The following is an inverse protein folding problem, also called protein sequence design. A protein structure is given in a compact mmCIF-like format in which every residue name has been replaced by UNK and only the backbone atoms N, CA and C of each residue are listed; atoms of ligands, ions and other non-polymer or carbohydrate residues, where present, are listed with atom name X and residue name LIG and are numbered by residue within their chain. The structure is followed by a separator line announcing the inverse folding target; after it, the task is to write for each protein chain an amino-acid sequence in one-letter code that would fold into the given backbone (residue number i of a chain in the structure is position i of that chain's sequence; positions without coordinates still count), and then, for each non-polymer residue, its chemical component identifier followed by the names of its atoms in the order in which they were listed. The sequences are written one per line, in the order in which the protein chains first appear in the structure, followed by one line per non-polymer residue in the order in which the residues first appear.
data_IF_927233472720
#
_entry.id   IF_927233472720
#
_cell.length_a   1.000
_cell.length_b   1.000
_cell.length_c   1.000
_cell.angle_alpha   90.00
_cell.angle_beta   90.00
_cell.angle_gamma   90.00
#
_symmetry.space_group_name_H-M   'P 1'
#
loop_
_entity.id
_entity.type
_entity.pdbx_description
1 polymer ?
#
# COMPACT_ATOMS: atom_id res chain seq x y z
N UNK A 1 8.56 -10.49 -16.57
CA UNK A 1 8.25 -11.03 -15.51
C UNK A 1 7.59 -10.51 -14.23
N UNK A 2 6.54 -10.97 -13.83
CA UNK A 2 5.96 -10.59 -13.16
C UNK A 2 6.61 -10.98 -11.72
N UNK A 3 7.09 -9.93 -10.97
CA UNK A 3 8.17 -9.83 -9.83
C UNK A 3 7.20 -11.26 -8.88
N UNK A 4 8.22 -12.24 -8.30
CA UNK A 4 7.49 -13.42 -7.57
C UNK A 4 7.15 -12.49 -5.79
N UNK A 5 5.68 -12.28 -5.81
CA UNK A 5 5.17 -11.80 -4.80
C UNK A 5 5.29 -12.66 -3.51
N UNK A 6 6.18 -12.82 -3.17
CA UNK A 6 6.45 -13.86 -2.04
C UNK A 6 5.31 -13.58 -0.94
N UNK A 7 4.36 -13.72 -0.32
CA UNK A 7 3.21 -13.54 0.43
C UNK A 7 3.35 -13.31 2.01
N UNK A 8 3.50 -12.12 2.45
CA UNK A 8 4.39 -12.11 4.15
C UNK A 8 3.63 -13.93 5.00
N UNK A 9 2.77 -14.17 4.55
CA UNK A 9 2.01 -15.41 5.05
C UNK A 9 3.22 -16.68 5.48
N UNK A 10 3.64 -16.76 3.98
CA UNK A 10 4.30 -17.87 4.03
C UNK A 10 5.61 -17.89 4.79
N UNK A 11 6.71 -16.28 4.98
CA UNK A 11 7.43 -15.88 5.50
C UNK A 11 7.41 -16.23 6.69
N UNK A 12 5.97 -15.54 7.55
CA UNK A 12 5.61 -16.11 8.99
C UNK A 12 5.57 -17.30 8.99
N UNK A 13 5.01 -18.36 8.58
CA UNK A 13 4.94 -20.04 8.49
C UNK A 13 6.68 -20.80 8.47
N UNK A 14 7.48 -20.46 7.48
CA UNK A 14 8.49 -20.96 7.35
C UNK A 14 9.33 -20.74 8.40
N UNK A 15 9.10 -19.02 8.76
CA UNK A 15 10.45 -18.42 9.96
C UNK A 15 9.97 -19.01 10.99
N UNK A 16 8.71 -19.52 11.55
CA UNK A 16 8.40 -20.41 13.00
C UNK A 16 9.32 -22.14 13.03
N UNK A 17 9.73 -22.40 11.26
CA UNK A 17 9.87 -23.82 11.61
C UNK A 17 11.38 -23.39 11.26
N UNK A 18 12.23 -22.56 10.78
CA UNK A 18 13.45 -21.92 10.39
C UNK A 18 13.98 -21.68 11.99
N UNK A 19 13.35 -20.99 12.89
CA UNK A 19 13.67 -20.51 13.96
C UNK A 19 13.66 -21.06 14.79
N UNK A 20 12.26 -22.05 15.03
CA UNK A 20 12.68 -23.75 15.99
C UNK A 20 13.65 -24.54 15.80
N UNK A 21 14.29 -24.74 14.78
CA UNK A 21 15.05 -25.14 13.99
C UNK A 21 16.30 -24.65 14.52
N UNK A 22 17.09 -23.63 14.11
CA UNK A 22 18.03 -22.69 14.73
C UNK A 22 17.80 -22.48 16.05
N UNK A 23 17.06 -22.46 16.96
CA UNK A 23 17.20 -22.42 18.48
C UNK A 23 17.30 -23.69 18.88
N UNK A 24 17.91 -24.89 18.16
CA UNK A 24 17.89 -25.93 18.60
C UNK A 24 19.21 -26.83 18.06
N UNK A 25 19.95 -26.10 17.05
CA UNK A 25 20.78 -26.26 16.35
C UNK A 25 22.01 -24.92 16.62
N UNK A 26 22.02 -24.13 16.99
CA UNK A 26 22.94 -23.31 17.13
C UNK A 26 23.30 -23.20 18.75
N UNK A 27 24.57 -23.11 18.75
CA UNK A 27 25.54 -22.84 19.97
C UNK A 27 25.14 -21.76 21.12
N UNK A 28 24.81 -22.41 22.07
CA UNK A 28 24.39 -20.88 23.25
C UNK A 28 25.48 -20.56 23.41
N UNK A 29 26.61 -20.82 23.11
CA UNK A 29 28.42 -20.08 23.09
C UNK A 29 28.25 -18.75 23.37
N UNK A 30 28.75 -18.01 24.45
CA UNK A 30 28.51 -16.25 24.40
C UNK A 30 29.89 -16.32 24.01
N UNK A 31 30.19 -16.12 22.68
CA UNK A 31 31.38 -15.22 21.74
C UNK A 31 31.47 -13.80 22.48
N UNK A 32 32.56 -13.88 23.54
CA UNK A 32 33.52 -12.71 23.74
C UNK A 32 33.91 -11.91 22.51
N UNK A 33 33.80 -10.76 21.82
CA UNK A 33 34.37 -10.21 20.76
C UNK A 33 35.37 -9.70 21.30
N UNK A 34 36.40 -10.05 20.44
CA UNK A 34 37.92 -9.59 21.68
C UNK A 34 37.95 -8.05 21.86
N UNK A 35 38.57 -7.47 22.99
CA UNK A 35 38.34 -6.25 24.09
C UNK A 35 37.48 -5.44 23.90
N UNK A 36 35.93 -5.96 23.54
CA UNK A 36 34.75 -5.65 24.09
C UNK A 36 33.84 -6.13 25.60
N UNK A 37 33.24 -5.37 25.94
CA UNK A 37 32.29 -5.73 27.11
C UNK A 37 30.73 -6.23 26.56
N UNK A 38 30.70 -6.59 25.02
CA UNK A 38 29.88 -7.14 24.63
C UNK A 38 30.02 -8.50 24.32
N UNK A 39 29.05 -9.51 25.33
CA UNK A 39 28.87 -10.93 25.48
C UNK A 39 27.77 -10.90 23.52
N UNK A 40 28.29 -11.34 22.44
CA UNK A 40 27.10 -12.17 21.90
C UNK A 40 27.15 -13.37 21.30
N UNK A 41 26.10 -14.29 21.81
CA UNK A 41 25.32 -15.39 21.68
C UNK A 41 24.60 -15.72 20.64
N UNK A 42 24.93 -16.46 19.35
CA UNK A 42 24.38 -16.60 18.77
C UNK A 42 22.82 -18.20 18.78
N UNK A 43 22.67 -18.15 20.09
CA UNK A 43 21.82 -18.42 20.64
C UNK A 43 21.11 -17.79 21.90
N UNK A 44 20.57 -16.71 22.01
CA UNK A 44 20.18 -16.42 23.24
C UNK A 44 19.27 -16.44 24.14
N UNK A 45 18.49 -17.16 23.45
CA UNK A 45 17.29 -18.18 24.20
C UNK A 45 16.71 -18.80 23.06
N UNK A 46 15.62 -19.53 23.86
CA UNK A 46 14.30 -19.93 22.83
C UNK A 46 13.12 -19.40 22.03
N UNK A 47 13.26 -19.13 21.01
CA UNK A 47 12.15 -18.85 19.91
C UNK A 47 10.91 -18.45 20.54
N UNK A 48 10.49 -16.89 20.57
CA UNK A 48 9.41 -16.25 20.94
C UNK A 48 8.58 -16.03 19.94
N UNK A 49 7.05 -15.72 20.13
CA UNK A 49 6.52 -15.21 19.22
C UNK A 49 7.14 -13.70 19.19
N UNK A 50 7.70 -12.58 20.25
CA UNK A 50 8.09 -11.41 19.83
C UNK A 50 9.19 -11.71 18.33
N UNK A 51 10.02 -12.75 18.90
CA UNK A 51 11.44 -12.29 17.36
C UNK A 51 10.60 -12.70 15.90
N UNK A 52 9.29 -13.79 16.24
CA UNK A 52 8.66 -13.97 15.49
C UNK A 52 8.00 -12.65 14.77
N UNK A 53 7.52 -12.00 14.95
CA UNK A 53 7.03 -11.16 14.85
C UNK A 53 7.90 -9.66 14.32
N UNK A 54 9.10 -10.01 14.67
CA UNK A 54 10.39 -8.65 14.18
C UNK A 54 10.48 -9.04 13.25
N UNK A 55 11.40 -10.95 12.82
CA UNK A 55 11.27 -11.23 11.45
C UNK A 55 10.31 -11.22 10.40
N UNK A 56 9.03 -11.21 10.92
CA UNK A 56 8.21 -10.85 9.74
C UNK A 56 8.02 -9.16 9.53
N UNK A 57 8.08 -8.63 10.50
CA UNK A 57 8.23 -6.94 10.11
C UNK A 57 9.23 -6.84 9.25
N UNK A 58 10.37 -7.28 9.57
CA UNK A 58 11.80 -7.66 8.42
C UNK A 58 12.09 -7.81 7.12
N UNK A 59 10.63 -8.86 6.95
CA UNK A 59 10.55 -9.49 5.97
C UNK A 59 9.46 -8.71 5.08
N UNK A 60 8.25 -8.33 6.10
CA UNK A 60 7.24 -7.17 4.93
C UNK A 60 8.22 -5.57 4.93
N UNK A 61 9.05 -5.36 5.36
CA UNK A 61 9.78 -4.23 5.29
C UNK A 61 10.77 -4.16 4.32
N UNK A 62 11.12 -5.49 3.66
CA UNK A 62 12.22 -6.29 2.88
C UNK A 62 11.12 -6.10 1.39
N UNK A 63 10.30 -6.99 1.92
CA UNK A 63 9.44 -7.24 0.67
C UNK A 63 7.89 -7.11 0.16
N UNK A 64 7.01 -5.76 1.12
CA UNK A 64 5.94 -5.59 1.04
C UNK A 64 6.08 -3.83 1.15
N UNK A 65 6.25 -3.88 0.17
CA UNK A 65 5.65 -2.04 -0.53
C UNK A 65 5.01 -2.49 -2.03
N UNK A 66 4.00 -1.90 -1.57
CA UNK A 66 2.47 -1.94 -3.12
C UNK A 66 3.62 -2.46 -4.61
N UNK A 67 3.14 -3.86 -4.37
CA UNK A 67 3.25 -4.49 -5.42
C UNK A 67 4.64 -5.40 -5.45
N UNK A 68 5.09 -5.68 -4.04
CA UNK A 68 6.63 -6.84 -3.74
C UNK A 68 7.73 -6.13 -4.47
N UNK A 69 7.80 -4.56 -4.37
CA UNK A 69 9.27 -4.08 -4.39
C UNK A 69 8.99 -2.45 -3.86
N UNK A 70 10.19 -1.81 -3.52
CA UNK A 70 10.23 -0.55 -3.09
C UNK A 70 8.96 0.21 -4.70
N UNK A 71 9.11 1.22 -4.57
CA UNK A 71 8.23 1.59 -5.67
C UNK A 71 9.43 2.65 -6.45
N UNK A 72 10.20 2.86 -5.58
CA UNK A 72 11.44 3.57 -6.43
C UNK A 72 12.58 2.81 -7.52
N UNK A 73 12.14 1.21 -7.23
CA UNK A 73 12.66 0.30 -8.38
C UNK A 73 11.93 0.70 -9.28
N UNK A 74 10.44 0.67 -9.39
CA UNK A 74 9.36 0.72 -10.58
C UNK A 74 10.32 1.89 -11.12
N UNK A 75 9.91 2.98 -10.34
CA UNK A 75 10.63 4.20 -11.65
C UNK A 75 12.34 4.22 -12.13
N UNK A 76 12.94 3.34 -11.61
CA UNK A 76 14.15 2.76 -12.69
C UNK A 76 14.08 1.70 -13.53
N UNK A 77 13.46 0.76 -12.87
CA UNK A 77 12.98 -0.26 -13.92
C UNK A 77 12.15 0.51 -15.15
N UNK A 78 11.46 1.88 -14.86
CA UNK A 78 10.43 2.26 -16.44
C UNK A 78 12.00 3.06 -16.52
N UNK A 79 12.74 3.78 -16.43
CA UNK A 79 13.72 4.38 -16.80
C UNK A 79 14.48 3.62 -17.96
N UNK A 80 14.63 2.60 -17.11
CA UNK A 80 15.53 1.54 -17.68
C UNK A 80 15.25 0.85 -19.12
N UNK A 81 13.89 0.13 -18.98
CA UNK A 81 13.40 -0.74 -19.93
C UNK A 81 12.21 -0.54 -20.53
N UNK A 82 11.75 0.86 -20.24
CA UNK A 82 10.69 1.25 -20.68
C UNK A 82 11.17 2.55 -21.94
N UNK A 83 11.71 3.00 -21.07
CA UNK A 83 12.55 4.71 -21.92
C UNK A 83 14.44 4.17 -22.16
N UNK A 84 14.66 3.15 -22.00
CA UNK A 84 15.92 2.77 -22.20
C UNK A 84 17.14 3.88 -21.89
N UNK A 85 17.09 4.81 -21.09
CA UNK A 85 17.79 5.25 -20.73
C UNK A 85 18.92 4.94 -19.43
N UNK A 86 20.13 5.53 -19.42
CA UNK A 86 20.50 4.78 -18.41
C UNK A 86 21.10 5.80 -16.96
N UNK A 87 20.60 5.43 -16.14
CA UNK A 87 20.16 5.89 -14.36
C UNK A 87 21.75 5.05 -13.75
N UNK A 88 22.16 5.87 -12.84
CA UNK A 88 23.82 5.73 -11.93
C UNK A 88 23.02 4.52 -10.98
N UNK A 89 23.59 3.76 -10.66
CA UNK A 89 23.59 2.85 -9.35
C UNK A 89 23.15 3.79 -7.85
N UNK A 90 24.10 4.90 -7.59
CA UNK A 90 24.19 5.98 -7.26
C UNK A 90 22.90 6.66 -6.76
N UNK A 91 22.81 7.08 -7.88
CA UNK A 91 20.83 7.66 -8.33
C UNK A 91 19.96 7.30 -8.32
N UNK A 92 19.92 5.78 -8.19
CA UNK A 92 18.71 4.65 -8.12
C UNK A 92 18.64 4.29 -6.74
N UNK A 93 20.26 4.04 -5.96
CA UNK A 93 19.90 3.80 -4.68
C UNK A 93 19.25 5.03 -3.83
N UNK A 94 20.36 6.00 -3.76
CA UNK A 94 19.35 7.49 -3.17
C UNK A 94 18.15 7.98 -3.55
N UNK A 95 17.39 7.51 -4.43
CA UNK A 95 16.06 7.75 -4.99
C UNK A 95 15.19 6.54 -3.75
N UNK A 96 15.04 5.44 -3.77
CA UNK A 96 14.81 4.90 -3.32
C UNK A 96 14.94 4.73 -1.56
N UNK A 97 16.39 4.94 -1.40
CA UNK A 97 16.28 5.45 0.53
C UNK A 97 15.92 6.54 0.71
N UNK A 98 15.97 7.69 0.26
CA UNK A 98 14.84 8.94 0.25
C UNK A 98 13.58 8.94 0.55
N UNK A 99 13.15 7.78 -0.02
CA UNK A 99 11.43 7.96 -0.31
C UNK A 99 11.07 7.24 0.74
N UNK A 100 11.93 5.95 1.14
CA UNK A 100 11.77 4.82 2.61
C UNK A 100 12.22 5.67 3.88
N UNK A 101 13.18 6.20 3.93
CA UNK A 101 13.45 7.23 5.50
C UNK A 101 12.53 8.37 4.96
N UNK A 102 11.89 8.84 4.01
CA UNK A 102 11.08 9.63 4.24
C UNK A 102 9.18 9.25 4.86
N UNK A 103 8.69 8.27 4.13
CA UNK A 103 7.78 7.57 5.21
C UNK A 103 8.04 7.54 6.42
N UNK A 104 9.54 6.66 6.60
CA UNK A 104 10.04 6.27 8.24
C UNK A 104 9.82 7.28 8.89
N UNK A 105 10.14 8.97 8.62
CA UNK A 105 10.34 10.03 8.77
C UNK A 105 8.96 10.58 9.56
N UNK A 106 8.26 10.70 8.52
CA UNK A 106 6.47 10.85 9.01
C UNK A 106 6.21 9.93 9.93
N UNK A 107 6.40 8.80 9.57
CA UNK A 107 5.51 7.71 10.78
C UNK A 107 5.84 8.44 11.81
N UNK A 108 7.27 8.62 12.73
CA UNK A 108 7.75 8.37 13.62
C UNK A 108 6.79 9.74 14.65
N UNK A 109 6.53 10.91 13.65
CA UNK A 109 5.86 12.27 14.08
C UNK A 109 4.49 11.89 14.56
N UNK A 110 3.80 11.28 13.37
CA UNK A 110 2.65 11.09 13.92
C UNK A 110 2.33 9.42 14.49
N UNK A 111 3.39 8.70 15.26
CA UNK A 111 3.63 7.87 16.05
C UNK A 111 2.45 8.32 17.30
N UNK A 112 2.39 9.33 17.88
CA UNK A 112 2.02 9.66 18.77
C UNK A 112 0.51 10.07 18.91
N UNK A 113 -0.04 10.36 17.81
CA UNK A 113 -1.40 10.25 17.31
C UNK A 113 -2.14 9.47 17.02
N UNK A 114 -2.02 8.41 16.16
CA UNK A 114 -2.00 7.16 15.58
C UNK A 114 -1.85 6.01 16.44
N UNK A 115 -1.13 5.80 17.06
CA UNK A 115 -0.80 4.54 17.53
C UNK A 115 -0.92 4.63 19.03
N UNK A 116 -0.56 5.67 20.22
CA UNK A 116 -0.92 5.29 21.26
C UNK A 116 -2.36 5.31 21.70
N UNK A 117 -3.46 6.65 21.16
CA UNK A 117 -4.68 5.83 21.30
C UNK A 117 -5.51 5.01 21.12
N UNK A 118 -6.53 4.79 22.24
CA UNK A 118 -6.95 3.18 22.05
C UNK A 118 -7.71 3.29 21.14
N UNK A 119 -8.40 4.35 20.55
CA UNK A 119 -9.54 4.47 19.70
C UNK A 119 -9.07 3.84 18.30
N UNK A 120 -8.10 4.02 18.18
CA UNK A 120 -7.00 3.52 16.68
C UNK A 120 -6.79 2.24 17.14
N UNK A 121 -7.75 1.56 16.29
CA UNK A 121 -7.90 0.03 15.87
C UNK A 121 -6.89 -0.87 15.22
N UNK A 122 -6.17 0.22 14.84
CA UNK A 122 -5.64 -0.81 13.41
C UNK A 122 -6.00 -2.46 13.00
N UNK A 123 -7.36 -2.30 12.38
CA UNK A 123 -7.78 -4.11 12.31
C UNK A 123 -6.62 -4.77 11.36
N UNK A 124 -5.97 -4.45 10.45
CA UNK A 124 -4.88 -5.33 9.94
C UNK A 124 -4.18 -5.38 10.78
N UNK A 125 -3.53 -5.50 11.93
CA UNK A 125 -2.43 -5.35 12.79
C UNK A 125 -3.82 -6.05 14.03
N UNK A 126 -4.79 -6.09 14.17
CA UNK A 126 -5.59 -7.08 15.34
C UNK A 126 -5.94 -8.43 15.03
N UNK A 127 -5.93 -8.85 13.89
CA UNK A 127 -6.23 -9.90 13.26
C UNK A 127 -4.48 -10.77 13.09
N UNK A 128 -3.25 -10.21 12.80
CA UNK A 128 -2.38 -10.40 13.06
C UNK A 128 -1.95 -11.43 14.20
N UNK A 129 -2.38 -10.50 15.47
CA UNK A 129 -1.87 -10.81 16.94
C UNK A 129 -2.41 -12.07 17.45
N UNK A 130 -3.87 -12.47 16.90
CA UNK A 130 -4.54 -13.82 17.38
C UNK A 130 -3.64 -15.24 16.02
N UNK A 131 -3.03 -14.68 15.36
CA UNK A 131 -2.52 -15.73 13.99
C UNK A 131 -1.31 -16.15 14.99
N UNK A 132 -0.58 -14.63 15.71
CA UNK A 132 1.16 -15.01 15.72
C UNK A 132 0.47 -15.91 17.39
N UNK A 133 -0.22 -15.88 18.32
CA UNK A 133 -1.17 -16.51 19.63
C UNK A 133 -0.90 -17.84 19.03
N UNK A 134 -2.14 -18.09 17.98
CA UNK A 134 -2.11 -19.18 17.93
C UNK A 134 -1.02 -20.38 17.49
N UNK A 135 -0.37 -19.69 17.02
CA UNK A 135 0.95 -20.83 16.27
C UNK A 135 2.13 -21.17 17.92
N UNK A 136 2.42 -19.94 18.67
CA UNK A 136 3.12 -20.21 20.04
C UNK A 136 2.44 -20.60 21.02
N UNK A 137 1.43 -20.87 21.25
CA UNK A 137 0.72 -21.01 22.42
C UNK A 137 -0.04 -22.62 22.37
N UNK A 138 0.20 -23.36 23.20
CA UNK A 138 0.04 -24.84 23.42
C UNK A 138 -1.73 -24.48 23.80
N UNK A 139 -2.43 -24.71 22.80
CA UNK A 139 -3.96 -25.08 23.70
C UNK A 139 -4.16 -26.63 24.29
N UNK A 140 -4.59 -26.77 25.15
CA UNK A 140 -5.07 -28.18 25.55
C UNK A 140 -6.57 -28.62 25.66
N UNK A 141 -7.43 -27.87 24.28
CA UNK A 141 -8.40 -28.47 24.16
C UNK A 141 -8.83 -29.41 23.41
N UNK A 142 -10.12 -29.68 23.45
CA UNK A 142 -10.07 -30.85 22.47
C UNK A 142 -9.77 -31.11 21.09
N UNK A 143 -9.78 -29.47 20.13
CA UNK A 143 -8.71 -29.65 19.24
C UNK A 143 -8.27 -28.26 19.13
N UNK A 144 -6.62 -28.31 19.02
CA UNK A 144 -5.56 -27.49 19.46
C UNK A 144 -5.63 -26.62 18.34
N UNK A 145 -5.60 -25.37 18.78
CA UNK A 145 -5.25 -23.92 17.72
C UNK A 145 -4.90 -24.26 16.49
N UNK A 146 -3.77 -25.26 16.55
CA UNK A 146 -2.50 -25.42 15.60
C UNK A 146 -3.19 -25.92 14.25
N UNK A 147 -4.18 -27.32 14.69
CA UNK A 147 -4.24 -28.07 14.15
C UNK A 147 -5.99 -27.50 13.22
N UNK A 148 -6.17 -26.58 13.83
CA UNK A 148 -7.49 -26.00 13.22
C UNK A 148 -6.78 -24.95 12.20
N UNK A 149 -6.07 -24.62 12.43
CA UNK A 149 -5.13 -23.64 11.12
C UNK A 149 -4.38 -24.24 10.52
N UNK A 150 -3.50 -25.64 10.56
CA UNK A 150 -3.14 -26.34 9.63
C UNK A 150 -4.49 -27.00 8.63
N UNK A 151 -5.59 -27.49 9.04
CA UNK A 151 -6.68 -27.59 8.46
C UNK A 151 -6.99 -27.17 7.48
N UNK A 152 -7.38 -25.90 8.12
CA UNK A 152 -8.12 -24.48 7.10
C UNK A 152 -6.55 -23.68 6.37
N UNK A 153 -5.99 -23.61 6.53
CA UNK A 153 -4.32 -23.46 5.51
C UNK A 153 -4.43 -24.77 3.98
N UNK A 154 -4.36 -26.29 4.33
CA UNK A 154 -4.70 -27.39 3.59
C UNK A 154 -5.75 -27.30 2.81
N UNK A 155 -7.15 -26.65 3.55
CA UNK A 155 -8.45 -26.38 2.78
C UNK A 155 -8.37 -25.33 1.99
N UNK A 156 -7.88 -24.49 2.26
CA UNK A 156 -7.53 -23.06 1.87
C UNK A 156 -6.73 -22.79 0.28
N UNK A 157 -5.69 -23.72 0.77
CA UNK A 157 -4.93 -23.96 -0.47
C UNK A 157 -4.85 -25.28 -1.50
N UNK A 158 -5.96 -25.93 -1.63
CA UNK A 158 -6.65 -26.98 -2.01
C UNK A 158 -7.96 -26.09 -3.39
N UNK A 159 -8.13 -25.27 -2.01
CA UNK A 159 -9.39 -24.60 -2.70
C UNK A 159 -9.41 -23.66 -3.85
N UNK A 160 -7.90 -22.87 -3.10
CA UNK A 160 -7.24 -21.75 -4.23
C UNK A 160 -6.78 -22.53 -5.36
N UNK A 161 -5.85 -23.58 -5.51
CA UNK A 161 -5.68 -24.25 -6.62
C UNK A 161 -7.12 -24.72 -7.70
N UNK A 162 -8.21 -24.96 -7.25
CA UNK A 162 -9.17 -25.21 -8.03
C UNK A 162 -9.84 -24.38 -8.82
N UNK A 163 -10.45 -22.57 -8.33
CA UNK A 163 -10.86 -21.75 -9.52
C UNK A 163 -9.10 -20.91 -10.12
N UNK A 164 -8.09 -20.88 -9.66
CA UNK A 164 -6.71 -20.40 -10.06
C UNK A 164 -5.90 -21.10 -11.00
N UNK A 165 -6.28 -22.45 -11.00
CA UNK A 165 -5.42 -23.17 -12.76
C UNK A 165 -6.43 -24.24 -13.20
N UNK A 166 -7.55 -24.98 -12.27
CA UNK A 166 -7.99 -25.97 -12.50
C UNK A 166 -9.53 -25.80 -13.66
N UNK A 167 -10.29 -24.64 -12.77
CA UNK A 167 -11.06 -24.28 -13.40
C UNK A 167 -11.22 -22.39 -13.53
N UNK A 168 -10.75 -21.80 -14.51
CA UNK A 168 -10.64 -20.11 -14.07
C UNK A 168 -11.93 -19.83 -14.53
N UNK A 169 -12.83 -20.60 -15.58
CA UNK A 169 -14.12 -20.25 -15.71
C UNK A 169 -15.16 -19.73 -14.68
N UNK A 170 -14.75 -20.47 -13.15
CA UNK A 170 -15.37 -20.14 -11.98
C UNK A 170 -14.45 -18.44 -11.39
N UNK A 171 -13.95 -18.19 -11.79
CA UNK A 171 -13.52 -16.32 -11.66
C UNK A 171 -14.68 -15.54 -12.25
N UNK A 172 -15.50 -15.80 -13.10
CA UNK A 172 -16.84 -14.88 -13.34
C UNK A 172 -17.63 -15.88 -14.10
N UNK A 173 -18.53 -16.23 -13.91
CA UNK A 173 -20.03 -17.30 -13.95
C UNK A 173 -20.90 -16.35 -14.66
N UNK A 174 -21.29 -15.81 -15.69
CA UNK A 174 -22.24 -15.08 -16.03
C UNK A 174 -23.20 -15.66 -16.71
N UNK A 175 -24.43 -15.61 -16.19
CA UNK A 175 -25.59 -16.31 -16.83
C UNK A 175 -26.42 -15.18 -18.19
N UNK A 176 -26.52 -14.38 -17.88
CA UNK A 176 -26.95 -12.94 -18.89
C UNK A 176 -25.94 -13.29 -20.23
N UNK A 177 -24.42 -13.68 -19.98
CA UNK A 177 -23.80 -13.83 -21.14
C UNK A 177 -24.44 -15.70 -21.92
N UNK A 178 -24.50 -16.32 -21.00
CA UNK A 178 -25.47 -17.18 -21.83
C UNK A 178 -27.10 -17.51 -22.02
N UNK A 179 -27.82 -16.52 -21.87
CA UNK A 179 -28.96 -16.36 -22.38
C UNK A 179 -28.72 -15.38 -23.21
N UNK A 180 -27.70 -14.25 -24.06
CA UNK A 180 -27.66 -13.67 -24.68
C UNK A 180 -26.53 -13.67 -25.54
N UNK A 181 -25.78 -14.86 -26.23
CA UNK A 181 -24.83 -15.11 -26.60
C UNK A 181 -24.33 -13.70 -27.72
N UNK A 182 -25.50 -13.50 -28.19
CA UNK A 182 -24.89 -12.60 -30.00
C UNK A 182 -25.20 -11.57 -29.36
N UNK A 183 -25.50 -10.97 -28.02
CA UNK A 183 -26.06 -9.21 -27.78
C UNK A 183 -24.56 -8.33 -27.15
N UNK A 184 -24.58 -7.64 -27.71
CA UNK A 184 -23.26 -6.91 -27.61
C UNK A 184 -23.67 -5.81 -26.08
N UNK A 185 -24.96 -5.17 -25.95
CA UNK A 185 -25.51 -5.05 -24.92
C UNK A 185 -25.44 -6.09 -23.59
N UNK A 186 -26.15 -7.00 -23.63
CA UNK A 186 -26.24 -7.93 -22.84
C UNK A 186 -24.52 -8.51 -22.88
N UNK A 187 -23.58 -8.52 -22.80
CA UNK A 187 -22.45 -8.61 -22.54
C UNK A 187 -21.68 -7.80 -22.23
N UNK A 188 -21.88 -6.14 -22.06
CA UNK A 188 -21.69 -4.85 -21.76
C UNK A 188 -22.09 -5.32 -20.18
N UNK A 189 -23.40 -5.53 -20.25
CA UNK A 189 -24.12 -5.46 -19.27
C UNK A 189 -23.96 -6.74 -17.81
N UNK A 190 -23.62 -7.92 -18.76
CA UNK A 190 -24.01 -9.01 -17.91
C UNK A 190 -22.29 -9.79 -17.67
N UNK A 191 -20.91 -9.12 -18.40
CA UNK A 191 -19.73 -9.76 -18.35
C UNK A 191 -19.33 -9.52 -17.25
N UNK A 192 -18.39 -10.59 -16.13
CA UNK A 192 -18.18 -9.61 -14.73
C UNK A 192 -16.69 -9.43 -15.08
N UNK A 193 -16.15 -9.75 -16.05
CA UNK A 193 -14.46 -9.13 -16.23
C UNK A 193 -14.39 -7.69 -17.06
N UNK A 194 -15.30 -7.79 -18.44
CA UNK A 194 -15.34 -6.80 -19.33
C UNK A 194 -16.28 -5.83 -19.27
N UNK A 195 -17.09 -6.14 -18.59
CA UNK A 195 -18.91 -5.49 -18.21
C UNK A 195 -19.24 -5.12 -17.09
N UNK A 196 -19.88 -4.49 -16.79
CA UNK A 196 -21.02 -4.10 -15.50
C UNK A 196 -21.36 -5.14 -14.39
N UNK A 197 -20.87 -6.58 -14.71
CA UNK A 197 -21.51 -7.71 -13.95
C UNK A 197 -22.46 -8.26 -12.94
N UNK A 198 -23.82 -7.63 -14.03
CA UNK A 198 -24.85 -7.62 -13.62
C UNK A 198 -25.47 -9.38 -13.69
N UNK A 199 -25.73 -9.92 -13.22
CA UNK A 199 -26.15 -11.31 -12.77
C UNK A 199 -24.63 -12.05 -12.95
N UNK A 200 -23.39 -11.54 -12.74
CA UNK A 200 -22.32 -12.35 -13.12
C UNK A 200 -22.28 -12.94 -11.12
N UNK A 201 -21.60 -14.54 -11.08
CA UNK A 201 -21.34 -14.60 -9.98
C UNK A 201 -19.98 -15.52 -9.83
N UNK A 202 -19.03 -14.95 -8.92
CA UNK A 202 -17.99 -15.34 -8.87
C UNK A 202 -17.75 -16.05 -7.41
N UNK A 203 -17.04 -17.68 -7.60
CA UNK A 203 -16.73 -19.01 -6.53
C UNK A 203 -15.43 -18.62 -6.56
N UNK A 204 -14.72 -17.44 -6.83
CA UNK A 204 -13.78 -17.25 -6.65
C UNK A 204 -13.52 -15.81 -5.41
N UNK A 205 -13.12 -16.48 -4.45
CA UNK A 205 -13.61 -15.45 -3.05
C UNK A 205 -12.18 -14.09 -3.22
N UNK A 206 -10.83 -14.52 -3.98
CA UNK A 206 -9.98 -13.83 -4.64
C UNK A 206 -10.51 -12.69 -5.42
N UNK A 207 -11.32 -13.06 -6.31
CA UNK A 207 -12.20 -12.34 -7.48
C UNK A 207 -12.78 -11.46 -6.82
N UNK A 208 -14.06 -11.96 -6.16
CA UNK A 208 -14.68 -11.15 -5.05
C UNK A 208 -14.34 -9.92 -4.10
N UNK A 209 -13.49 -9.87 -3.62
CA UNK A 209 -13.29 -9.28 -2.72
C UNK A 209 -11.74 -8.63 -2.88
N UNK A 210 -11.08 -9.21 -4.10
CA UNK A 210 -10.04 -8.15 -4.52
C UNK A 210 -10.05 -6.45 -5.01
N UNK A 211 -11.27 -5.79 -4.56
CA UNK A 211 -11.44 -4.56 -4.30
C UNK A 211 -11.30 -4.11 -2.61
N UNK A 212 -11.84 -4.82 -2.02
CA UNK A 212 -12.05 -4.62 -0.49
C UNK A 212 -10.71 -5.03 0.44
N UNK A 213 -10.23 -6.02 -0.45
CA UNK A 213 -9.10 -6.92 0.48
C UNK A 213 -9.47 -8.22 1.02
N UNK A 214 -9.79 -8.43 2.64
CA UNK A 214 -10.12 -9.01 3.43
C UNK A 214 -11.42 -8.52 4.25
N UNK A 215 -12.47 -8.79 3.89
CA UNK A 215 -13.70 -8.30 4.09
C UNK A 215 -13.92 -8.79 5.67
N UNK A 216 -13.28 -9.84 6.48
CA UNK A 216 -13.39 -10.32 7.64
C UNK A 216 -12.27 -9.44 8.35
N UNK A 217 -11.67 -8.69 8.15
CA UNK A 217 -10.72 -7.74 8.88
C UNK A 217 -11.74 -5.93 9.11
N UNK A 218 -12.06 -5.35 7.82
CA UNK A 218 -12.72 -4.68 7.06
C UNK A 218 -13.77 -4.30 8.07
N UNK A 219 -14.38 -3.77 9.19
CA UNK A 219 -14.75 -3.23 9.73
C UNK A 219 -16.60 -3.25 9.21
N UNK A 220 -17.54 -3.50 9.10
CA UNK A 220 -18.97 -4.22 8.68
C UNK A 220 -19.49 -2.69 7.85
N UNK A 221 -19.55 -1.75 8.88
CA UNK A 221 -19.94 -0.13 8.40
C UNK A 221 -19.45 0.17 7.12
N UNK A 222 -18.01 -0.09 7.43
CA UNK A 222 -17.30 0.67 6.04
C UNK A 222 -17.13 -0.60 4.68
N UNK A 223 -17.62 -1.64 5.11
CA UNK A 223 -17.59 -2.32 4.08
C UNK A 223 -19.04 -2.18 2.90
N UNK A 224 -20.39 -2.21 4.37
CA UNK A 224 -21.25 -1.34 3.68
C UNK A 224 -21.35 -0.19 2.74
N UNK A 225 -20.47 0.42 3.49
CA UNK A 225 -20.59 2.07 2.82
C UNK A 225 -19.57 2.10 1.42
N UNK A 226 -18.69 1.40 1.19
CA UNK A 226 -17.78 0.73 0.55
C UNK A 226 -18.80 0.19 -1.22
N UNK A 227 -19.72 -0.94 -0.66
CA UNK A 227 -20.96 -1.73 -1.28
C UNK A 227 -21.80 -0.60 -1.85
N UNK A 228 -22.08 -0.08 -1.43
CA UNK A 228 -23.21 1.59 -1.48
C UNK A 228 -22.46 2.20 -2.69
N UNK A 229 -21.53 3.00 -2.11
CA UNK A 229 -20.49 3.35 -2.67
C UNK A 229 -20.44 3.02 -4.50
N UNK A 230 -20.26 1.74 -4.01
CA UNK A 230 -19.74 0.76 -5.84
C UNK A 230 -21.02 0.07 -6.52
N UNK A 231 -22.40 0.49 -6.06
CA UNK A 231 -23.30 0.01 -6.45
C UNK A 231 -23.83 1.37 -7.02
N UNK A 232 -23.53 2.44 -6.26
CA UNK A 232 -24.00 3.84 -7.30
C UNK A 232 -22.67 4.20 -8.64
N UNK A 233 -21.60 3.99 -8.21
CA UNK A 233 -21.13 4.19 -9.42
C UNK A 233 -21.18 3.32 -10.52
N UNK A 234 -21.40 2.03 -10.03
CA UNK A 234 -21.06 0.64 -11.48
C UNK A 234 -22.46 1.05 -11.95
N UNK A 235 -24.06 1.08 -11.31
CA UNK A 235 -24.98 1.12 -11.78
C UNK A 235 -26.05 2.04 -12.22
N UNK A 236 -25.25 2.97 -11.31
CA UNK A 236 -26.21 4.53 -11.57
C UNK A 236 -24.84 5.15 -12.57
N UNK A 237 -24.28 5.61 -12.04
CA UNK A 237 -23.58 6.73 -12.82
C UNK A 237 -23.37 6.70 -14.05
N UNK A 238 -21.84 5.40 -14.15
CA UNK A 238 -21.41 4.84 -15.24
C UNK A 238 -22.65 4.24 -16.29
N UNK A 239 -23.67 3.87 -16.20
CA UNK A 239 -24.69 3.66 -17.12
C UNK A 239 -25.31 5.01 -17.68
N UNK A 240 -25.73 6.35 -16.98
CA UNK A 240 -26.19 7.04 -17.33
C UNK A 240 -25.35 7.84 -17.73
N UNK A 241 -24.28 7.95 -17.36
CA UNK A 241 -22.85 8.65 -18.60
C UNK A 241 -22.47 8.08 -19.82
N UNK A 242 -22.66 6.56 -19.84
CA UNK A 242 -22.48 6.05 -21.44
C UNK A 242 -23.60 5.55 -22.34
N UNK A 243 -25.16 5.57 -21.47
CA UNK A 243 -25.75 4.73 -22.64
C UNK A 243 -27.14 6.48 -22.89
N UNK A 244 -27.08 7.14 -21.79
CA UNK A 244 -27.93 8.27 -21.82
C UNK A 244 -27.63 9.93 -22.53
N UNK A 245 -26.12 9.91 -21.56
CA UNK A 245 -25.56 11.41 -21.93
C UNK A 245 -24.39 11.11 -22.63
N UNK A 246 -24.05 10.17 -22.90
CA UNK A 246 -22.92 9.81 -24.18
C UNK A 246 -21.78 10.67 -23.76
N UNK A 247 -20.97 10.82 -22.62
CA UNK A 247 -20.67 12.06 -22.36
C UNK A 247 -18.79 11.58 -22.71
N UNK A 248 -18.29 12.70 -23.54
CA UNK A 248 -17.14 12.29 -23.96
C UNK A 248 -17.45 11.83 -25.28
N UNK A 249 -18.09 11.25 -26.06
CA UNK A 249 -18.45 10.14 -26.69
C UNK A 249 -17.98 8.67 -26.43
N UNK A 250 -18.08 8.71 -25.18
CA UNK A 250 -18.23 7.11 -24.50
C UNK A 250 -18.29 5.91 -24.95
N UNK A 251 -19.64 6.27 -25.79
CA UNK A 251 -19.92 4.45 -26.72
C UNK A 251 -18.61 4.29 -27.87
N UNK A 252 -17.89 4.84 -28.40
CA UNK A 252 -16.78 4.34 -29.31
C UNK A 252 -15.60 3.49 -28.45
N UNK A 253 -16.02 3.50 -27.18
CA UNK A 253 -14.99 2.69 -26.43
C UNK A 253 -15.59 1.57 -25.26
N UNK A 254 -15.26 0.59 -25.51
CA UNK A 254 -15.61 -0.40 -23.88
C UNK A 254 -15.67 0.25 -22.48
N UNK A 255 -17.19 0.21 -22.57
CA UNK A 255 -17.47 1.13 -20.92
C UNK A 255 -16.96 0.35 -19.83
N UNK A 256 -16.02 -0.89 -19.25
CA UNK A 256 -15.08 -0.96 -18.60
C UNK A 256 -13.93 -1.69 -19.46
N UNK A 257 -12.42 -0.86 -19.19
CA UNK A 257 -11.66 -0.94 -19.75
C UNK A 257 -10.20 0.26 -18.94
N UNK A 258 -9.00 -0.81 -18.67
CA UNK A 258 -8.01 0.22 -18.46
C UNK A 258 -7.41 0.82 -19.81
N UNK A 259 -7.45 0.60 -21.04
CA UNK A 259 -6.87 1.15 -21.81
C UNK A 259 -6.75 2.17 -22.25
N UNK A 260 -6.41 2.88 -22.97
CA UNK A 260 -6.18 4.61 -23.92
C UNK A 260 -6.88 4.27 -25.50
N UNK A 261 -7.52 4.62 -25.90
CA UNK A 261 -8.25 5.15 -27.11
C UNK A 261 -8.09 6.43 -27.63
N UNK A 262 -7.79 6.28 -29.16
CA UNK A 262 -8.11 7.37 -29.55
C UNK A 262 -9.18 7.72 -29.88
N UNK A 263 -10.00 9.02 -31.00
CA UNK A 263 -11.06 9.92 -31.11
C UNK A 263 -11.70 8.86 -32.02
N UNK A 264 -11.14 7.82 -32.42
CA UNK A 264 -11.64 5.98 -33.35
C UNK A 264 -12.29 5.16 -32.46
N UNK A 265 -12.38 5.10 -31.42
CA UNK A 265 -11.86 4.05 -30.28
C UNK A 265 -11.30 2.86 -30.93
N UNK A 266 -10.11 3.01 -31.32
CA UNK A 266 -8.77 1.96 -31.51
C UNK A 266 -7.83 2.44 -30.19
N UNK A 267 -7.01 1.33 -30.19
CA UNK A 267 -5.83 1.86 -28.98
C UNK A 267 -5.08 2.24 -29.58
N UNK A 268 -4.49 3.34 -28.59
CA UNK A 268 -3.75 4.52 -28.16
C UNK A 268 -1.97 4.29 -28.12
N UNK A 269 -1.63 4.23 -29.73
CA UNK A 269 -0.03 3.94 -29.01
C UNK A 269 0.45 5.02 -28.79
N UNK A 270 0.74 4.70 -27.22
CA UNK A 270 1.86 5.55 -26.47
C UNK A 270 3.20 5.77 -26.81
N UNK A 271 3.58 5.10 -27.26
CA UNK A 271 5.42 4.98 -27.65
C UNK A 271 5.29 6.04 -28.81
N UNK A 272 4.51 6.35 -29.52
CA UNK A 272 5.03 7.27 -30.89
C UNK A 272 4.45 8.59 -30.57
N UNK A 273 4.53 8.87 -29.00
CA UNK A 273 3.96 10.60 -28.75
C UNK A 273 5.35 10.54 -27.75
N UNK A 274 6.04 10.24 -26.98
CA UNK A 274 7.19 10.17 -26.41
C UNK A 274 8.49 10.20 -27.22
N UNK A 275 9.34 11.68 -26.91
CA UNK A 275 10.16 11.66 -28.19
C UNK A 275 11.66 10.85 -27.17
N UNK A 276 12.94 10.78 -28.11
CA UNK A 276 14.28 10.38 -27.19
C UNK A 276 14.87 10.71 -26.37
N UNK A 277 14.20 12.06 -25.92
CA UNK A 277 14.54 12.79 -24.77
C UNK A 277 13.45 12.20 -23.44
N UNK A 278 12.54 11.61 -23.72
CA UNK A 278 11.55 11.02 -22.54
C UNK A 278 10.74 12.33 -21.99
N UNK A 279 10.41 13.42 -23.46
CA UNK A 279 9.27 14.52 -23.75
C UNK A 279 8.43 14.10 -24.32
N UNK A 280 7.15 14.84 -24.11
CA UNK A 280 6.30 14.43 -24.92
C UNK A 280 5.83 15.33 -25.58
N UNK A 281 6.28 14.61 -27.32
CA UNK A 281 6.69 14.78 -28.50
C UNK A 281 4.73 15.58 -28.76
N UNK A 282 5.01 17.34 -28.29
CA UNK A 282 3.66 17.60 -28.49
C UNK A 282 3.46 17.92 -30.25
N UNK A 283 4.08 18.10 -31.07
CA UNK A 283 3.47 17.91 -32.65
C UNK A 283 3.61 16.68 -33.24
N UNK A 284 3.55 15.59 -32.85
CA UNK A 284 3.12 14.19 -32.53
C UNK A 284 1.35 13.73 -32.36
N UNK A 285 1.83 14.59 -30.72
CA UNK A 285 0.47 14.51 -30.33
C UNK A 285 -0.82 15.41 -30.56
N UNK A 286 -0.39 16.24 -30.80
CA UNK A 286 -1.75 17.56 -32.37
C UNK A 286 -1.97 16.61 -33.36
N UNK A 287 -0.67 15.79 -34.12
CA UNK A 287 -1.35 15.20 -34.96
C UNK A 287 -2.33 13.83 -34.82
N UNK A 288 -2.22 13.12 -33.81
CA UNK A 288 -2.77 11.64 -33.45
C UNK A 288 -4.31 12.44 -32.40
N UNK A 289 -3.92 13.58 -31.71
CA UNK A 289 -5.29 13.74 -31.07
C UNK A 289 -4.97 13.50 -29.72
N UNK A 290 -6.09 13.59 -29.31
CA UNK A 290 -6.40 13.51 -27.41
C UNK A 290 -6.24 12.03 -27.35
N UNK A 291 -5.95 11.59 -26.45
CA UNK A 291 -6.20 10.57 -25.94
C UNK A 291 -7.42 10.29 -24.82
N UNK A 292 -7.93 9.64 -25.17
CA UNK A 292 -9.24 9.19 -24.39
C UNK A 292 -9.45 7.92 -23.60
N UNK A 293 -10.05 7.66 -22.78
CA UNK A 293 -10.06 7.00 -21.59
C UNK A 293 -11.46 6.35 -21.62
N UNK A 294 -11.64 5.02 -21.17
CA UNK A 294 -13.17 4.88 -21.25
C UNK A 294 -13.98 5.41 -19.89
N UNK A 295 -15.30 5.28 -20.33
CA UNK A 295 -16.10 5.96 -18.87
C UNK A 295 -15.76 5.50 -17.73
N UNK A 296 -15.83 4.28 -16.99
CA UNK A 296 -15.52 3.70 -16.19
C UNK A 296 -14.07 4.10 -15.65
N UNK A 297 -12.86 3.96 -16.34
CA UNK A 297 -11.61 4.84 -15.83
C UNK A 297 -11.86 6.40 -15.60
N UNK A 298 -12.28 7.00 -16.52
CA UNK A 298 -12.73 8.65 -16.39
C UNK A 298 -13.20 8.79 -15.08
N UNK A 299 -13.82 8.17 -14.84
CA UNK A 299 -15.21 8.34 -13.49
C UNK A 299 -14.18 7.88 -12.06
N UNK A 300 -13.55 6.17 -12.01
CA UNK A 300 -12.46 6.06 -10.86
C UNK A 300 -11.45 6.93 -10.71
N UNK A 301 -10.99 7.96 -11.95
CA UNK A 301 -10.03 8.87 -11.68
C UNK A 301 -10.59 9.96 -11.06
N UNK A 302 -11.80 10.43 -11.18
CA UNK A 302 -12.57 11.70 -10.78
C UNK A 302 -12.79 11.37 -9.22
N UNK A 303 -13.42 10.15 -8.76
CA UNK A 303 -13.79 9.51 -7.76
C UNK A 303 -12.54 9.29 -6.93
N UNK A 304 -11.51 9.20 -7.49
CA UNK A 304 -10.00 9.49 -7.01
C UNK A 304 -9.65 10.91 -6.13
N UNK A 305 -9.98 11.31 -6.93
CA UNK A 305 -9.75 13.25 -6.81
C UNK A 305 -10.70 13.61 -5.66
N UNK A 306 -12.03 13.34 -5.89
CA UNK A 306 -12.92 13.29 -4.52
C UNK A 306 -12.83 13.05 -3.15
N UNK A 307 -12.15 11.32 -3.42
CA UNK A 307 -11.68 10.70 -2.12
C UNK A 307 -10.21 11.76 -1.37
N UNK A 308 -9.64 11.99 -2.17
CA UNK A 308 -8.52 13.08 -1.80
C UNK A 308 -9.00 14.13 -0.69
N UNK A 309 -10.17 15.06 -1.28
CA UNK A 309 -10.41 15.84 -0.49
C UNK A 309 -11.20 15.37 0.83
N UNK A 310 -12.37 14.29 0.13
CA UNK A 310 -12.96 13.85 1.29
C UNK A 310 -12.39 13.14 2.85
N UNK A 311 -11.55 13.00 2.52
CA UNK A 311 -10.48 12.17 3.58
C UNK A 311 -9.84 13.66 4.47
N UNK A 312 -9.39 14.67 4.04
CA UNK A 312 -9.71 16.00 4.68
C UNK A 312 -10.69 16.72 5.74
N UNK A 313 -12.07 16.73 4.79
CA UNK A 313 -12.86 17.24 5.36
C UNK A 313 -13.48 16.26 6.48
N UNK A 314 -13.33 14.66 6.08
CA UNK A 314 -14.05 13.90 6.58
C UNK A 314 -13.44 14.02 8.20
N UNK A 315 -11.93 13.74 8.33
CA UNK A 315 -11.00 14.01 9.52
C UNK A 315 -10.78 15.30 10.07
N UNK A 316 -11.46 16.28 9.32
CA UNK A 316 -11.59 17.84 9.86
C UNK A 316 -13.01 17.91 10.87
N UNK A 317 -13.75 17.29 9.97
CA UNK A 317 -15.08 17.36 11.23
C UNK A 317 -15.48 16.65 12.33
N UNK A 318 -14.76 14.97 11.62
CA UNK A 318 -15.09 13.94 12.66
C UNK A 318 -13.89 13.84 13.88
N UNK A 319 -13.02 13.96 13.71
CA UNK A 319 -11.63 13.60 14.17
C UNK A 319 -11.10 14.91 14.52
N UNK A 320 -11.42 16.23 14.10
CA UNK A 320 -10.42 17.51 14.44
C UNK A 320 -10.76 18.06 16.08
N UNK A 321 -12.32 17.57 16.41
CA UNK A 321 -11.65 17.97 17.75
C UNK A 321 -11.22 17.15 18.61
N UNK A 322 -11.04 15.80 18.53
CA UNK A 322 -9.88 14.52 19.21
C UNK A 322 -8.96 14.43 18.70
N UNK A 323 -8.49 15.63 17.29
CA UNK A 323 -6.69 15.68 16.73
C UNK A 323 -6.13 16.84 18.25
N UNK A 324 -7.11 17.72 17.95
CA UNK A 324 -6.89 19.67 18.54
C UNK A 324 -6.63 18.85 20.56
N UNK A 325 -7.80 18.18 20.73
CA UNK A 325 -7.83 18.09 22.39
C UNK A 325 -6.35 16.76 22.47
N UNK A 326 -5.67 15.84 21.23
CA UNK A 326 -4.61 15.47 21.74
C UNK A 326 -3.34 15.87 21.45
N UNK A 327 -3.61 17.49 20.95
CA UNK A 327 -2.57 18.03 20.44
C UNK A 327 -2.37 18.86 21.59
N UNK A 328 -3.40 19.30 22.21
CA UNK A 328 -3.61 20.03 23.47
C UNK A 328 -3.08 19.00 25.16
N UNK A 329 -3.67 18.10 24.66
CA UNK A 329 -3.34 16.75 26.04
C UNK A 329 -1.76 16.75 25.57
N UNK A 330 -1.62 16.39 24.53
CA UNK A 330 0.45 16.27 24.32
C UNK A 330 0.90 17.19 25.43
N UNK A 331 0.52 18.26 25.54
CA UNK A 331 0.88 18.92 26.32
C UNK A 331 0.74 19.09 27.64
N UNK A 332 -0.46 18.50 28.30
CA UNK A 332 -1.02 17.91 29.56
C UNK A 332 -1.57 16.43 29.52
N UNK A 333 -0.53 15.93 30.40
CA UNK A 333 -0.63 13.87 30.66
C UNK A 333 -1.84 14.06 31.30
N UNK A 334 -2.85 13.09 30.34
CA UNK A 334 -3.84 12.51 31.08
C UNK A 334 -4.78 11.61 30.19
N UNK A 335 -4.89 10.42 30.70
CA UNK A 335 -5.79 8.81 30.05
C UNK A 335 -4.41 8.27 28.63
N UNK A 336 -4.12 7.50 29.60
CA UNK A 336 -3.10 6.47 28.88
C UNK A 336 -3.67 5.23 28.94
N UNK A 337 -3.89 4.80 27.45
CA UNK A 337 -4.10 3.36 27.50
C UNK A 337 -3.58 2.56 28.02
N UNK A 338 -4.24 1.36 28.43
CA UNK A 338 -3.69 -0.06 29.28
C UNK A 338 -2.30 -0.31 28.27
N UNK A 339 -2.30 -0.79 27.32
CA UNK A 339 -1.55 -1.12 25.87
C UNK A 339 -0.07 0.14 26.56
N UNK A 340 -0.29 1.23 26.72
CA UNK A 340 0.60 2.52 26.67
C UNK A 340 1.18 2.15 28.30
N UNK A 341 0.37 1.80 29.09
CA UNK A 341 0.65 1.40 30.49
C UNK A 341 1.74 0.10 30.61
N UNK A 342 1.31 -0.50 29.62
CA UNK A 342 2.07 -2.00 29.54
C UNK A 342 3.76 -1.42 28.89
N UNK A 343 3.27 -0.75 27.96
CA UNK A 343 4.47 -0.60 27.03
C UNK A 343 5.56 0.48 28.10
N UNK A 344 5.44 1.18 29.41
CA UNK A 344 5.90 2.36 29.91
C UNK A 344 7.42 1.39 30.67
N UNK A 345 7.42 -0.06 30.41
CA UNK A 345 8.53 -1.05 30.96
C UNK A 345 9.75 -0.90 30.06
N UNK A 346 9.49 -0.27 29.06
CA UNK A 346 10.51 -0.62 27.79
C UNK A 346 10.86 0.98 27.45
N UNK A 347 12.10 1.39 27.14
CA UNK A 347 12.52 2.61 26.78
C UNK A 347 12.18 2.88 25.64
N UNK A 348 11.52 4.20 25.18
CA UNK A 348 10.88 4.57 24.48
C UNK A 348 12.12 5.32 23.30
N UNK A 349 11.36 5.29 22.24
CA UNK A 349 12.49 5.81 21.22
C UNK A 349 12.61 7.29 20.80
N UNK A 350 13.40 7.94 21.23
CA UNK A 350 13.78 9.65 21.41
C UNK A 350 13.09 9.89 19.82
N UNK A 351 12.13 11.15 19.69
CA UNK A 351 11.25 11.89 18.86
C UNK A 351 12.65 12.34 17.67
N UNK A 352 14.60 12.80 18.60
CA UNK A 352 14.94 13.05 17.19
C UNK A 352 15.63 12.62 16.35
N UNK A 353 15.33 10.69 16.80
CA UNK A 353 15.56 9.92 15.65
C UNK A 353 15.35 10.23 14.48
N UNK A 354 13.76 10.35 14.73
CA UNK A 354 12.78 10.25 13.30
C UNK A 354 13.18 11.47 12.64
N UNK A 355 13.28 12.77 13.39
CA UNK A 355 13.29 14.15 12.98
C UNK A 355 14.82 14.00 11.87
N UNK A 356 16.03 12.97 12.47
CA UNK A 356 16.96 13.12 11.63
C UNK A 356 17.50 12.21 10.74
N UNK A 357 16.31 11.61 10.74
CA UNK A 357 15.88 10.29 9.33
C UNK A 357 14.95 11.21 8.56
N UNK A 358 14.19 11.89 8.82
CA UNK A 358 13.45 13.09 7.99
C UNK A 358 14.36 13.93 7.73
N UNK A 359 15.67 14.78 8.54
CA UNK A 359 16.67 15.41 7.88
C UNK A 359 17.82 15.17 6.77
N UNK A 360 18.16 13.67 6.99
CA UNK A 360 18.61 13.08 5.93
C UNK A 360 18.13 12.35 4.94
N UNK A 361 16.78 12.13 5.06
CA UNK A 361 15.84 12.13 3.91
C UNK A 361 15.37 13.04 3.12
N UNK A 362 15.26 14.36 3.44
CA UNK A 362 15.35 15.99 2.87
C UNK A 362 16.51 15.85 2.31
N UNK A 363 18.06 15.92 2.87
CA UNK A 363 18.84 16.30 2.07
C UNK A 363 19.37 15.45 1.15
N UNK A 364 19.00 14.18 0.87
CA UNK A 364 19.40 13.45 0.08
C UNK A 364 18.14 13.84 -1.22
N UNK A 365 17.08 14.25 -0.97
CA UNK A 365 16.04 14.40 -2.08
C UNK A 365 16.45 15.69 -2.53
N UNK A 366 16.95 16.65 -2.18
CA UNK A 366 17.40 18.05 -2.60
C UNK A 366 18.70 17.35 -2.87
N UNK A 367 19.78 16.73 -2.85
CA UNK A 367 20.86 16.22 -3.73
C UNK A 367 20.78 15.78 -4.78
N UNK A 368 19.57 14.75 -4.77
CA UNK A 368 18.52 14.05 -6.00
C UNK A 368 18.76 15.22 -7.05
N UNK A 369 18.04 16.57 -6.90
CA UNK A 369 17.10 17.26 -7.45
C UNK A 369 18.41 18.72 -7.80
N UNK A 370 19.19 18.58 -7.20
CA UNK A 370 20.23 19.45 -7.70
C UNK A 370 21.15 18.85 -8.43
N UNK A 371 21.62 17.93 -8.19
CA UNK A 371 23.22 17.73 -8.58
C UNK A 371 22.88 16.50 -9.61
N UNK A 372 21.38 15.94 -9.68
CA UNK A 372 21.01 14.72 -10.79
C UNK A 372 20.24 14.87 -11.94
N UNK A 373 20.05 15.93 -11.93
CA UNK A 373 18.78 16.88 -12.79
C UNK A 373 18.56 16.32 -13.53
N UNK A 374 19.99 15.77 -14.20
CA UNK A 374 19.45 14.99 -15.78
C UNK A 374 19.35 13.90 -15.77
N UNK A 375 19.16 13.19 -15.00
CA UNK A 375 18.57 11.69 -14.33
C UNK A 375 17.33 11.56 -14.25
N UNK A 376 16.95 12.65 -12.88
CA UNK A 376 15.36 12.54 -12.60
C UNK A 376 14.35 13.66 -12.52
N UNK A 377 15.16 14.57 -13.52
CA UNK A 377 14.21 15.37 -14.05
C UNK A 377 13.14 16.64 -13.05
N UNK A 378 13.31 16.49 -11.77
CA UNK A 378 12.82 16.52 -10.84
C UNK A 378 13.05 18.04 -10.38
N UNK A 379 12.37 18.92 -10.31
CA UNK A 379 13.22 20.62 -9.41
C UNK A 379 13.01 20.70 -8.00
N UNK A 380 13.86 21.19 -7.15
CA UNK A 380 14.02 21.04 -6.07
C UNK A 380 12.56 21.41 -5.48
N UNK A 381 12.12 22.44 -5.74
CA UNK A 381 10.78 23.10 -5.25
C UNK A 381 9.52 22.03 -5.11
N UNK A 382 9.35 21.37 -6.51
CA UNK A 382 8.53 20.33 -6.91
C UNK A 382 8.53 19.13 -5.72
N UNK A 383 9.86 18.89 -5.43
CA UNK A 383 10.13 17.71 -3.84
C UNK A 383 9.95 17.93 -2.72
N UNK A 384 10.44 20.04 -2.53
CA UNK A 384 9.28 20.35 -0.90
C UNK A 384 7.98 20.30 -0.91
N UNK A 385 7.30 20.69 -2.36
CA UNK A 385 6.25 20.55 -2.19
C UNK A 385 5.34 19.25 -2.16
N UNK A 386 6.01 18.75 -2.83
CA UNK A 386 5.26 16.92 -2.74
C UNK A 386 5.65 16.46 -1.06
N UNK A 387 7.13 16.83 -0.44
CA UNK A 387 7.02 16.64 0.75
C UNK A 387 5.71 17.14 2.34
N UNK A 388 5.72 18.64 1.62
CA UNK A 388 4.78 19.05 2.32
C UNK A 388 3.45 18.81 2.18
N UNK A 389 2.61 18.10 0.60
CA UNK A 389 1.43 17.28 0.76
C UNK A 389 1.51 15.85 0.91
N UNK A 390 2.68 15.33 0.86
CA UNK A 390 2.81 14.03 1.84
C UNK A 390 2.64 14.24 3.51
N UNK A 391 3.41 15.12 4.07
CA UNK A 391 3.25 15.80 5.58
C UNK A 391 1.60 15.74 5.81
N UNK A 392 1.01 16.86 5.08
CA UNK A 392 -0.30 17.11 5.29
C UNK A 392 -1.37 15.99 5.13
N UNK A 393 -1.10 15.17 4.42
CA UNK A 393 -2.07 14.02 4.22
C UNK A 393 -1.70 12.74 4.70
N UNK A 394 -0.51 12.48 5.22
CA UNK A 394 0.08 11.21 6.49
C UNK A 394 -0.68 11.25 7.48
N UNK A 395 -0.90 12.22 8.39
CA UNK A 395 -2.11 11.98 9.58
C UNK A 395 -3.18 11.50 9.18
N UNK A 396 -4.21 12.39 8.40
CA UNK A 396 -5.26 12.09 7.70
C UNK A 396 -5.90 10.85 7.32
N UNK A 397 -4.90 10.28 6.59
CA UNK A 397 -5.18 8.45 5.88
C UNK A 397 -5.02 8.23 6.61
N UNK A 398 -4.01 8.33 7.56
CA UNK A 398 -3.43 7.25 8.74
C UNK A 398 -4.56 6.72 9.62
N UNK A 399 -5.33 7.98 9.84
CA UNK A 399 -6.33 7.74 10.76
C UNK A 399 -7.76 6.71 10.18
N UNK A 400 -7.93 7.25 8.53
CA UNK A 400 -9.17 6.67 7.65
C UNK A 400 -8.91 4.58 8.01
N UNK A 401 -6.72 5.16 7.67
CA UNK A 401 -6.37 3.71 7.87
C UNK A 401 -6.98 2.71 9.09
N UNK A 402 -6.64 3.55 10.13
CA UNK A 402 -6.83 3.13 11.62
C UNK A 402 -7.65 2.60 12.38
N UNK A 403 -8.57 3.08 11.42
CA UNK A 403 -10.57 3.23 11.97
C UNK A 403 -11.09 1.94 10.81
N UNK A 404 -10.57 2.40 9.51
CA UNK A 404 -11.69 1.61 8.29
C UNK A 404 -10.93 0.28 7.95
N UNK A 405 -9.65 -0.27 7.72
CA UNK A 405 -8.64 -0.71 7.20
C UNK A 405 -8.93 0.01 5.50
N UNK A 406 -9.50 0.59 5.58
CA UNK A 406 -8.69 1.26 3.98
C UNK A 406 -7.77 2.43 3.71
N UNK A 407 -6.88 1.91 2.95
CA UNK A 407 -6.02 3.05 2.88
C UNK A 407 -5.86 3.94 1.25
N UNK A 408 -6.74 4.73 1.43
CA UNK A 408 -6.96 5.51 0.29
C UNK A 408 -5.71 6.18 0.05
N UNK A 409 -5.39 6.35 -1.34
CA UNK A 409 -4.20 6.39 -2.41
C UNK A 409 -4.41 7.65 -3.53
N UNK A 410 -3.54 8.63 -3.19
CA UNK A 410 -3.48 10.10 -3.47
C UNK A 410 -2.74 10.29 -4.75
N UNK A 411 -2.52 8.57 -5.64
CA UNK A 411 -1.71 8.57 -6.84
C UNK A 411 -2.17 9.87 -8.02
N UNK A 412 -3.57 9.70 -7.89
CA UNK A 412 -3.92 10.69 -9.47
C UNK A 412 -4.07 11.94 -8.82
N UNK A 413 -4.12 12.40 -8.07
CA UNK A 413 -4.29 13.75 -7.51
C UNK A 413 -2.92 14.54 -7.59
N UNK A 414 -1.86 13.72 -7.16
CA UNK A 414 -0.24 14.20 -7.47
C UNK A 414 0.45 14.00 -8.49
N UNK A 415 -0.30 13.00 -9.39
CA UNK A 415 0.09 13.18 -11.19
C UNK A 415 -0.20 14.27 -11.53
N UNK A 416 -1.63 14.77 -11.26
CA UNK A 416 -2.59 15.36 -12.02
C UNK A 416 -2.05 17.09 -11.45
N UNK A 417 -2.13 17.40 -10.09
CA UNK A 417 -0.97 18.09 -9.65
C UNK A 417 0.32 18.66 -10.61
N UNK A 418 0.94 17.83 -10.53
CA UNK A 418 2.32 18.13 -11.09
C UNK A 418 2.52 17.72 -12.70
N UNK A 419 1.70 16.87 -13.31
CA UNK A 419 1.61 17.17 -14.88
C UNK A 419 0.85 18.29 -15.25
N UNK A 420 0.33 19.33 -14.78
CA UNK A 420 -0.64 21.13 -14.87
C UNK A 420 0.80 21.61 -14.64
N UNK A 421 1.40 21.58 -13.26
CA UNK A 421 2.69 22.53 -13.27
C UNK A 421 4.32 22.30 -14.08
N UNK A 422 4.19 21.05 -14.48
CA UNK A 422 5.15 20.52 -15.45
C UNK A 422 5.10 19.76 -16.54
N UNK A 423 4.25 20.39 -17.21
CA UNK A 423 4.19 19.48 -18.67
C UNK A 423 4.75 18.73 -19.30
N UNK A 424 4.64 18.09 -19.84
CA UNK A 424 5.38 17.13 -20.76
C UNK A 424 6.65 15.80 -19.93
N UNK A 425 6.81 16.18 -18.86
CA UNK A 425 7.79 15.48 -17.92
C UNK A 425 7.35 14.30 -16.91
N UNK A 426 7.09 13.20 -17.71
CA UNK A 426 6.81 11.92 -17.24
C UNK A 426 7.63 11.45 -16.23
N UNK A 427 8.76 11.67 -15.96
CA UNK A 427 9.85 10.98 -15.15
C UNK A 427 9.80 12.01 -13.21
N UNK A 428 9.74 13.32 -13.68
CA UNK A 428 9.78 13.96 -13.02
C UNK A 428 8.39 13.66 -12.09
N UNK A 429 7.03 13.71 -13.32
CA UNK A 429 5.74 13.13 -12.22
C UNK A 429 5.67 12.27 -11.46
N UNK A 430 6.49 10.78 -12.23
CA UNK A 430 6.69 9.50 -11.42
C UNK A 430 7.35 10.12 -10.00
N UNK A 431 8.61 10.71 -9.94
CA UNK A 431 9.18 10.84 -8.93
C UNK A 431 8.13 11.99 -7.68
N UNK A 432 7.81 12.87 -8.21
CA UNK A 432 6.66 13.87 -7.39
C UNK A 432 5.11 12.88 -6.85
N UNK A 433 5.10 11.64 -7.57
CA UNK A 433 4.10 10.87 -6.98
C UNK A 433 4.72 10.21 -5.83
N UNK A 434 5.77 9.75 -6.14
CA UNK A 434 6.44 8.84 -5.25
C UNK A 434 7.03 9.74 -3.69
N UNK A 435 7.10 10.70 -3.86
CA UNK A 435 7.68 11.59 -2.53
C UNK A 435 6.01 11.92 -1.73
N UNK A 436 5.18 12.27 -2.56
CA UNK A 436 3.97 12.63 -2.53
C UNK A 436 2.73 11.76 -1.83
N UNK A 437 2.84 10.78 -2.41
CA UNK A 437 1.83 9.77 -2.42
C UNK A 437 2.01 8.45 -2.01
N UNK A 438 3.31 7.93 -2.28
CA UNK A 438 3.44 6.81 -1.58
C UNK A 438 4.15 6.84 -0.54
N UNK A 439 4.88 7.68 0.12
CA UNK A 439 5.53 7.64 0.89
C UNK A 439 4.63 8.35 2.18
N UNK A 440 3.38 8.40 2.06
CA UNK A 440 1.87 8.15 3.07
C UNK A 440 1.53 7.35 3.28
N UNK A 441 1.86 6.36 2.05
CA UNK A 441 1.47 4.63 2.24
C UNK A 441 2.59 3.75 2.87
N UNK A 442 3.80 4.60 2.53
CA UNK A 442 4.44 3.65 3.43
C UNK A 442 4.50 4.10 4.89
N UNK A 443 4.45 5.52 5.13
CA UNK A 443 4.43 6.08 6.40
C UNK A 443 2.83 5.20 7.11
N UNK A 444 1.82 5.01 6.59
CA UNK A 444 1.04 4.28 7.04
C UNK A 444 1.08 3.22 7.63
N UNK A 445 1.69 2.04 6.63
CA UNK A 445 2.08 0.83 7.22
C UNK A 445 3.42 0.94 8.31
N UNK A 446 4.39 1.52 8.17
CA UNK A 446 4.99 1.72 9.54
C UNK A 446 4.28 2.04 10.78
N UNK A 447 3.21 2.90 10.30
CA UNK A 447 2.43 2.79 11.61
C UNK A 447 1.68 1.37 12.06
N UNK A 448 1.18 1.06 10.93
CA UNK A 448 0.41 -0.09 11.05
C UNK A 448 1.55 -1.01 12.11
N UNK A 449 2.22 -1.34 11.21
CA UNK A 449 3.00 -2.08 12.02
C UNK A 449 4.02 -1.64 13.51
N UNK A 450 3.94 -0.62 14.31
CA UNK A 450 3.98 0.21 14.99
C UNK A 450 3.28 -0.53 16.50
N UNK A 451 1.93 -0.08 15.79
CA UNK A 451 0.55 -0.45 16.60
C UNK A 451 0.51 -2.28 16.75
N UNK A 452 0.91 -2.81 15.66
CA UNK A 452 1.30 -4.61 16.48
C UNK A 452 2.41 -4.64 17.20
N UNK A 453 3.51 -4.28 17.29
CA UNK A 453 4.34 -4.10 18.39
C UNK A 453 3.48 -3.67 19.54
N UNK A 454 2.87 -2.57 19.65
CA UNK A 454 1.91 -2.58 20.85
C UNK A 454 1.83 -3.61 21.57
N UNK A 455 0.56 -4.07 20.40
CA UNK A 455 -0.20 -5.14 20.74
C UNK A 455 0.83 -6.05 21.42
N UNK A 456 1.58 -6.50 20.63
CA UNK A 456 2.80 -8.11 20.95
C UNK A 456 3.89 -7.88 22.15
N UNK A 457 3.85 -6.55 22.73
CA UNK A 457 4.19 -5.92 23.38
C UNK A 457 6.02 -5.63 23.40
N UNK A 458 6.56 -5.90 22.12
CA UNK A 458 7.88 -5.51 21.65
C UNK A 458 8.47 -4.68 22.08
N UNK A 459 10.02 -4.55 22.24
CA UNK A 459 10.46 -3.10 22.57
C UNK A 459 10.09 -2.09 21.69
N UNK A 460 10.14 -1.33 21.78
CA UNK A 460 10.04 -0.01 20.49
C UNK A 460 11.84 -0.04 20.06
N UNK A 461 12.52 0.11 20.65
CA UNK A 461 14.19 0.64 20.36
C UNK A 461 14.72 -0.41 19.49
N UNK A 462 14.31 -1.93 19.53
CA UNK A 462 15.20 -3.30 18.98
C UNK A 462 14.08 -3.52 17.98
N UNK A 463 12.86 -2.58 17.23
CA UNK A 463 11.94 -2.83 16.19
C UNK A 463 11.94 -1.57 14.70
N UNK A 464 12.81 -0.19 15.88
CA UNK A 464 13.39 0.60 15.64
C UNK A 464 14.67 0.38 14.37
N UNK A 465 15.77 -0.46 15.48
CA UNK A 465 16.78 -1.36 14.87
C UNK A 465 16.23 -1.89 13.23
N UNK A 466 15.70 -3.02 13.88
CA UNK A 466 15.01 -3.72 12.76
C UNK A 466 14.26 -2.81 11.46
N UNK A 467 13.48 -1.77 11.10
CA UNK A 467 12.92 -1.61 10.32
C UNK A 467 13.81 -0.50 9.71
N UNK A 468 14.83 0.60 10.88
CA UNK A 468 16.22 0.72 9.62
C UNK A 468 17.19 0.25 9.47
N UNK A 469 17.69 -0.83 9.61
CA UNK A 469 17.97 -2.21 9.08
C UNK A 469 18.03 -2.71 7.67
N UNK A 470 16.43 -2.53 7.70
CA UNK A 470 16.26 -3.26 6.35
C UNK A 470 15.93 -2.35 5.13
N UNK A 471 15.41 -0.85 5.81
CA UNK A 471 15.17 -0.10 4.76
C UNK A 471 16.45 0.88 3.70
#
# INVERSE_FOLDING_TARGET
MEPLLVSTMIVQLVSLRIGNFLAKVLPSTKLRIRNSRWEVSLNPGPFNAKEHVLISIFAQTGTAFVGGTAYGVGIVNVIQLFYHNKITFSTSWMLVISTQLLGYGLAGIMRKFVVEPAHMRWPNSLVQVPFFRALHEKDNGRMPRRKFFYIALICSCAWHVFPGYLFEIMASISWVYWAFPKSVTAHQIGSGIDGLGLGSFSLDLSTVFSSLGSPLITPFFTTVNILVGHVLALYVIIPIAYYVLNTYHAQRSPIVSLGTFNSRGKDYDVSSIVNDKLEINLHSYEQKGPINFSISFTFAYGISMAAAISILTHVAFFNGKEILGLFRASFKENKVDIHTKLMRKYKDIPNWWFYLILGVSLLLTLHLCIFQKDQIQLPWWSAVFAIGLAFAFTLPMSIITATTNQTPTLDVITQYIMGMMLPGRPIANLCFKTYGAISTTNASHFLNNFKMCHYMKIPPRSRFLVEVGTS
#
